data_IF_830487541102
#
_entry.id   IF_830487541102
#
_cell.length_a   1.000
_cell.length_b   1.000
_cell.length_c   1.000
_cell.angle_alpha   90.00
_cell.angle_beta   90.00
_cell.angle_gamma   90.00
#
_symmetry.space_group_name_H-M   'P 1'
#
loop_
_entity.id
_entity.type
_entity.pdbx_description
1 polymer ?
#
# COMPACT_ATOMS: atom_id res chain seq x y z
N UNK A 1 9.01 -4.18 -4.60
CA UNK A 1 8.50 -4.17 -6.00
C UNK A 1 8.91 -2.90 -7.04
N UNK A 2 8.93 -3.00 -8.19
CA UNK A 2 8.94 -1.91 -9.31
C UNK A 2 7.99 -2.12 -9.66
N UNK A 3 7.36 -0.38 -9.97
CA UNK A 3 6.07 -0.42 -11.15
C UNK A 3 6.38 0.30 -12.20
N UNK A 4 6.27 0.10 -13.16
CA UNK A 4 6.29 1.32 -14.34
C UNK A 4 5.06 2.06 -14.27
N UNK A 5 4.76 3.23 -15.37
CA UNK A 5 4.03 4.33 -15.56
C UNK A 5 2.91 3.81 -16.27
N UNK A 6 1.60 3.77 -15.48
CA UNK A 6 0.35 2.78 -16.14
C UNK A 6 0.79 0.91 -15.68
N UNK A 7 1.42 0.63 -15.31
CA UNK A 7 1.45 -0.67 -14.95
C UNK A 7 0.99 -1.42 -13.74
N UNK A 8 0.67 -2.42 -13.39
CA UNK A 8 0.53 -2.85 -12.32
C UNK A 8 1.61 -4.04 -11.45
N UNK A 9 1.58 -3.93 -10.38
CA UNK A 9 2.19 -5.40 -9.42
C UNK A 9 1.29 -6.15 -8.71
N UNK A 10 1.64 -6.98 -8.49
CA UNK A 10 1.22 -7.71 -6.98
C UNK A 10 2.50 -7.94 -6.42
N UNK A 11 1.72 -8.09 -5.50
CA UNK A 11 2.67 -8.70 -3.85
C UNK A 11 1.95 -9.47 -3.31
N UNK A 12 2.98 -10.85 -2.94
CA UNK A 12 2.44 -11.93 -2.40
C UNK A 12 3.36 -12.56 -1.65
N UNK A 13 3.61 -12.41 -0.31
CA UNK A 13 4.74 -13.19 0.61
C UNK A 13 3.55 -13.45 2.17
N UNK A 14 4.25 -14.54 2.54
CA UNK A 14 4.06 -14.69 4.00
C UNK A 14 3.88 -13.80 4.87
N UNK A 15 2.90 -13.63 5.75
CA UNK A 15 3.33 -12.51 7.00
C UNK A 15 3.57 -13.10 8.16
N UNK A 16 4.89 -12.89 8.55
CA UNK A 16 5.27 -12.97 9.76
C UNK A 16 4.68 -12.92 10.89
N UNK A 17 5.13 -14.27 12.02
CA UNK A 17 3.15 -14.66 12.76
C UNK A 17 3.22 -13.45 13.75
N UNK A 18 4.76 -12.72 14.30
CA UNK A 18 4.30 -11.75 15.56
C UNK A 18 4.32 -10.07 14.53
N UNK A 19 4.43 -10.38 13.11
CA UNK A 19 4.11 -8.97 12.45
C UNK A 19 2.48 -8.38 13.22
N UNK A 20 2.69 -7.35 13.91
CA UNK A 20 1.27 -6.41 13.89
C UNK A 20 0.70 -5.64 12.62
N UNK A 21 2.14 -4.95 11.96
CA UNK A 21 1.69 -3.97 10.82
C UNK A 21 2.56 -4.23 9.86
N UNK A 22 2.08 -3.64 8.61
CA UNK A 22 2.54 -3.69 7.25
C UNK A 22 2.13 -2.17 7.18
N UNK A 23 4.00 -1.83 6.80
CA UNK A 23 4.08 -0.47 6.24
C UNK A 23 4.78 -0.59 4.45
N UNK A 24 3.69 0.40 3.94
CA UNK A 24 3.94 -0.01 2.42
C UNK A 24 4.36 1.88 2.02
N UNK A 25 5.34 1.95 1.30
CA UNK A 25 6.39 3.30 0.88
C UNK A 25 6.21 2.94 -0.46
N UNK A 26 6.37 4.56 -0.75
CA UNK A 26 6.01 5.05 -2.43
C UNK A 26 7.28 5.95 -2.53
N UNK A 27 8.03 5.45 -3.22
CA UNK A 27 9.87 5.77 -3.10
C UNK A 27 9.87 7.22 -4.54
N UNK A 28 8.74 8.37 -4.16
CA UNK A 28 8.77 9.26 -5.23
C UNK A 28 9.86 10.54 -5.34
N UNK A 29 9.85 10.28 -6.34
CA UNK A 29 10.95 11.71 -6.47
C UNK A 29 10.91 12.80 -6.12
N UNK A 30 9.65 13.60 -5.66
CA UNK A 30 8.96 14.72 -4.37
C UNK A 30 7.71 14.16 -3.41
N UNK A 31 7.96 13.46 -2.88
CA UNK A 31 7.22 12.85 -2.05
C UNK A 31 6.71 13.49 -1.06
N UNK A 32 5.01 13.91 -1.15
CA UNK A 32 4.65 14.70 -0.32
C UNK A 32 4.28 14.79 1.49
N UNK A 33 5.52 15.23 1.80
CA UNK A 33 5.57 14.91 3.12
C UNK A 33 5.42 15.67 3.96
N UNK A 34 4.71 17.19 3.76
CA UNK A 34 3.39 17.41 4.63
C UNK A 34 2.16 16.65 4.89
N UNK A 35 1.64 16.41 4.12
CA UNK A 35 0.32 15.20 4.47
C UNK A 35 0.73 13.85 4.19
N UNK A 36 1.79 13.48 4.55
CA UNK A 36 2.69 12.24 4.26
C UNK A 36 2.02 11.07 3.52
N UNK A 37 1.26 11.48 2.64
CA UNK A 37 0.52 10.40 1.61
C UNK A 37 1.58 9.49 0.61
N UNK A 38 2.50 9.71 1.05
CA UNK A 38 3.61 8.85 0.86
C UNK A 38 4.16 7.50 0.74
N UNK A 39 3.32 7.11 2.28
CA UNK A 39 3.46 5.99 2.82
C UNK A 39 1.78 5.72 3.43
N UNK A 40 1.87 4.75 3.67
CA UNK A 40 -0.19 3.74 4.52
C UNK A 40 1.10 2.97 5.05
N UNK A 41 -0.18 2.81 6.21
CA UNK A 41 0.51 1.75 7.41
C UNK A 41 -1.00 0.82 7.75
N UNK A 42 -1.02 -0.11 7.75
CA UNK A 42 -2.24 -1.41 8.00
C UNK A 42 -1.77 -1.66 9.28
N UNK A 43 -2.78 -2.11 10.07
CA UNK A 43 -2.95 -3.52 10.96
C UNK A 43 -3.26 -4.61 10.72
N UNK A 44 -2.74 -5.52 10.92
CA UNK A 44 -2.86 -6.72 10.49
C UNK A 44 -4.22 -7.30 10.39
N UNK A 45 -5.31 -6.88 11.27
CA UNK A 45 -6.58 -7.04 11.27
C UNK A 45 -7.76 -6.26 10.28
N UNK A 46 -6.74 -5.55 9.37
CA UNK A 46 -7.03 -4.40 8.00
C UNK A 46 -6.72 -5.91 6.61
N UNK A 47 -6.12 -6.83 7.16
CA UNK A 47 -5.63 -7.49 5.83
C UNK A 47 -6.73 -8.65 5.98
N UNK A 48 -7.27 -9.06 4.59
CA UNK A 48 -8.21 -10.14 4.22
C UNK A 48 -7.05 -11.22 3.47
N UNK A 49 -7.01 -12.47 3.97
CA UNK A 49 -6.34 -13.73 3.66
C UNK A 49 -6.23 -13.67 2.08
N UNK A 50 -7.81 -13.20 1.55
CA UNK A 50 -8.55 -14.19 -0.15
C UNK A 50 -8.71 -12.84 -0.86
N UNK A 51 -8.39 -11.63 -0.06
CA UNK A 51 -8.85 -10.24 -0.50
C UNK A 51 -7.32 -9.08 -0.45
N UNK A 52 -6.48 -9.58 -1.48
CA UNK A 52 -5.46 -8.24 -2.44
C UNK A 52 -5.89 -6.45 -1.49
N UNK A 53 -5.66 -5.78 -0.58
CA UNK A 53 -5.33 -4.51 -0.51
C UNK A 53 -4.54 -3.97 -2.08
N UNK A 54 -5.90 -3.02 -2.49
CA UNK A 54 -4.98 -2.21 -3.94
C UNK A 54 -4.53 -1.04 -3.20
N UNK A 55 -3.32 -0.68 -4.03
CA UNK A 55 -2.96 0.69 -3.30
C UNK A 55 -2.35 0.97 -5.10
N UNK A 56 -2.75 2.62 -5.23
CA UNK A 56 -2.46 3.49 -6.47
C UNK A 56 -1.41 4.41 -6.14
N UNK A 57 -0.02 4.08 -6.78
CA UNK A 57 0.42 5.20 -7.05
C UNK A 57 0.08 6.37 -7.85
N UNK A 58 -0.40 7.85 -7.67
CA UNK A 58 -0.94 8.52 -7.97
C UNK A 58 0.29 9.97 -8.34
N UNK A 59 0.91 10.51 -9.08
CA UNK A 59 2.07 11.75 -9.11
C UNK A 59 3.04 11.52 -8.00
N UNK A 60 2.78 12.00 -6.60
CA UNK A 60 3.70 11.38 -5.71
C UNK A 60 3.06 11.33 -4.54
N UNK A 61 2.06 10.16 -4.61
CA UNK A 61 1.06 9.44 -3.37
C UNK A 61 0.85 8.57 -3.38
N UNK A 62 0.95 7.94 -2.77
CA UNK A 62 1.11 6.52 -2.52
C UNK A 62 -1.31 6.42 -1.90
N UNK A 63 -1.83 5.89 -2.51
CA UNK A 63 -3.24 5.84 -1.81
C UNK A 63 -3.91 4.55 -1.63
N UNK A 64 -4.53 4.10 -0.86
CA UNK A 64 -5.31 2.85 -0.17
C UNK A 64 -6.42 2.87 -0.84
N UNK A 65 -6.98 1.78 -1.87
CA UNK A 65 -8.07 1.99 -2.14
C UNK A 65 -8.77 1.79 -1.54
N UNK A 66 -10.01 2.35 -0.69
CA UNK A 66 -11.28 1.75 0.57
C UNK A 66 -11.93 0.59 -0.22
N UNK A 67 -11.93 -0.28 0.54
CA UNK A 67 -13.06 -1.52 0.25
C UNK A 67 -14.59 -1.26 0.34
N UNK A 68 -15.13 -1.57 -0.89
CA UNK A 68 -16.59 -0.84 -0.79
C UNK A 68 -17.06 -1.45 0.42
N UNK A 69 -17.81 -0.93 0.78
CA UNK A 69 -19.23 -1.15 1.65
C UNK A 69 -19.81 -2.23 1.73
N UNK A 70 -19.81 -3.24 2.22
CA UNK A 70 -20.75 -4.38 2.07
C UNK A 70 -22.32 -4.00 2.22
#
# INVERSE_FOLDING_TARGET
VVISPGGDASLNMPLEAEATFVAVVGLFRHPDTDRNTWKQVLGREELDPDKPRIFTAERNQLRLRSEAAK
#
